data_IF_291062635445
#
_entry.id   IF_291062635445
#
_cell.length_a   1.000
_cell.length_b   1.000
_cell.length_c   1.000
_cell.angle_alpha   90.00
_cell.angle_beta   90.00
_cell.angle_gamma   90.00
#
_symmetry.space_group_name_H-M   'P 1'
#
loop_
_entity.id
_entity.type
_entity.pdbx_description
1 polymer ?
#
# COMPACT_ATOMS: atom_id res chain seq x y z
N UNK A 1 13.86 -27.25 -23.32
CA UNK A 1 12.92 -25.56 -23.13
C UNK A 1 12.35 -25.24 -21.98
N UNK A 2 12.61 -23.99 -21.30
CA UNK A 2 11.69 -23.48 -20.22
C UNK A 2 10.83 -22.22 -20.95
N UNK A 3 9.82 -23.05 -20.57
CA UNK A 3 8.55 -22.17 -21.07
C UNK A 3 8.70 -20.85 -20.27
N UNK A 4 8.93 -19.96 -20.55
CA UNK A 4 8.49 -18.84 -20.22
C UNK A 4 7.44 -18.01 -20.56
N UNK A 5 6.35 -18.20 -19.32
CA UNK A 5 4.63 -18.01 -19.44
C UNK A 5 4.97 -16.41 -19.39
N UNK A 6 4.41 -15.46 -20.32
CA UNK A 6 4.13 -14.18 -20.59
C UNK A 6 3.92 -13.75 -19.02
N UNK A 7 4.33 -12.54 -18.29
CA UNK A 7 3.87 -12.49 -17.18
C UNK A 7 2.25 -12.33 -16.66
N UNK A 8 1.71 -11.68 -17.96
CA UNK A 8 -0.07 -11.53 -18.39
C UNK A 8 -0.44 -12.93 -17.56
N UNK A 9 0.24 -13.83 -18.25
CA UNK A 9 -0.52 -14.94 -18.12
C UNK A 9 -0.03 -15.93 -16.83
N UNK A 10 0.49 -15.64 -16.56
CA UNK A 10 1.26 -15.80 -15.17
C UNK A 10 0.46 -15.63 -14.11
N UNK A 11 -0.01 -13.85 -14.57
CA UNK A 11 -0.47 -12.84 -13.43
C UNK A 11 -2.34 -13.53 -13.28
N UNK A 12 -2.51 -13.94 -14.59
CA UNK A 12 -4.09 -14.06 -14.85
C UNK A 12 -4.01 -15.83 -13.76
N UNK A 13 -3.39 -16.32 -14.03
CA UNK A 13 -3.05 -17.59 -12.95
C UNK A 13 -3.16 -17.51 -11.84
N UNK A 14 -2.84 -16.52 -11.36
CA UNK A 14 -2.28 -15.73 -9.97
C UNK A 14 -3.56 -15.46 -9.11
N UNK A 15 -4.10 -14.14 -10.37
CA UNK A 15 -5.61 -14.01 -9.92
C UNK A 15 -6.45 -15.09 -9.66
N UNK A 16 -6.52 -16.09 -10.33
CA UNK A 16 -7.65 -17.09 -10.60
C UNK A 16 -7.33 -18.07 -9.06
N UNK A 17 -5.91 -18.45 -8.28
CA UNK A 17 -5.82 -18.76 -7.71
C UNK A 17 -6.11 -18.11 -6.54
N UNK A 18 -5.74 -16.87 -6.18
CA UNK A 18 -6.28 -15.95 -5.10
C UNK A 18 -7.99 -16.42 -5.20
N UNK A 19 -8.38 -16.16 -6.32
CA UNK A 19 -10.21 -16.28 -5.98
C UNK A 19 -11.08 -17.35 -5.31
N UNK A 20 -9.96 -18.55 -5.89
CA UNK A 20 -10.07 -19.76 -5.50
C UNK A 20 -10.04 -19.71 -3.99
N UNK A 21 -8.85 -19.36 -3.40
CA UNK A 21 -8.33 -19.25 -2.23
C UNK A 21 -10.20 -18.28 -0.72
N UNK A 22 -10.11 -17.54 -1.49
CA UNK A 22 -10.76 -16.12 -0.77
C UNK A 22 -12.42 -16.75 -1.07
N UNK A 23 -12.77 -18.00 -1.86
CA UNK A 23 -14.03 -18.69 -1.69
C UNK A 23 -14.17 -19.42 -0.66
N UNK A 24 -13.02 -19.99 0.12
CA UNK A 24 -12.94 -20.71 0.92
C UNK A 24 -14.17 -20.25 2.64
N UNK A 25 -14.98 -21.21 2.97
CA UNK A 25 -15.45 -20.66 4.20
C UNK A 25 -14.63 -20.80 5.33
N UNK A 26 -13.67 -21.22 5.09
CA UNK A 26 -12.94 -21.36 6.76
C UNK A 26 -12.29 -20.24 6.31
N UNK A 27 -11.85 -19.51 6.44
CA UNK A 27 -11.00 -17.81 6.02
C UNK A 27 -11.28 -16.93 6.97
N UNK A 28 -10.23 -16.91 8.07
CA UNK A 28 -10.48 -15.72 8.93
C UNK A 28 -10.55 -14.25 8.50
N UNK A 29 -10.82 -13.32 8.97
CA UNK A 29 -10.63 -12.17 8.05
C UNK A 29 -9.77 -11.31 7.86
N UNK A 30 -8.18 -11.51 8.49
CA UNK A 30 -7.16 -11.38 8.12
C UNK A 30 -6.77 -12.12 7.38
N UNK A 31 -6.92 -13.21 6.75
CA UNK A 31 -6.37 -13.81 5.52
C UNK A 31 -7.26 -13.47 4.55
N UNK A 32 -8.68 -13.09 4.66
CA UNK A 32 -9.77 -12.38 3.59
C UNK A 32 -9.07 -10.83 3.49
N UNK A 33 -8.66 -10.21 4.20
CA UNK A 33 -7.59 -9.11 3.53
C UNK A 33 -6.38 -9.46 3.11
N UNK A 34 -5.62 -10.06 3.82
CA UNK A 34 -4.35 -10.77 3.13
C UNK A 34 -4.75 -11.34 1.86
N UNK A 35 -5.36 -11.69 1.29
CA UNK A 35 -6.04 -12.37 -0.06
C UNK A 35 -6.50 -11.11 -0.97
N UNK A 36 -7.50 -10.68 -0.46
CA UNK A 36 -7.37 -9.04 -1.16
C UNK A 36 -6.28 -8.07 -1.64
N UNK A 37 -5.78 -7.97 -0.50
CA UNK A 37 -4.36 -7.29 -0.63
C UNK A 37 -3.68 -7.62 -1.64
N UNK A 38 -3.10 -8.89 -1.68
CA UNK A 38 -2.29 -10.07 -2.83
C UNK A 38 -2.81 -9.75 -4.30
N UNK A 39 -4.03 -9.56 -4.43
CA UNK A 39 -5.17 -9.41 -5.86
C UNK A 39 -4.64 -8.19 -6.05
N UNK A 40 -4.87 -7.09 -5.00
CA UNK A 40 -4.74 -5.62 -5.65
C UNK A 40 -2.98 -5.36 -6.02
N UNK A 41 -2.24 -5.82 -5.53
CA UNK A 41 -0.71 -5.50 -5.43
C UNK A 41 -0.51 -6.18 -7.09
N UNK A 42 -1.15 -7.40 -7.23
CA UNK A 42 -0.85 -8.08 -8.73
C UNK A 42 -1.58 -7.53 -9.74
N UNK A 43 -2.92 -6.51 -9.21
CA UNK A 43 -3.69 -6.02 -10.21
C UNK A 43 -2.38 -4.28 -10.63
N UNK A 44 -2.18 -4.28 -9.79
CA UNK A 44 -1.04 -3.24 -9.75
C UNK A 44 -0.03 -3.30 -10.68
N UNK A 45 0.96 -4.51 -10.48
CA UNK A 45 1.54 -5.31 -11.69
C UNK A 45 1.31 -5.66 -12.92
N UNK A 46 0.53 -5.88 -13.68
CA UNK A 46 0.20 -5.56 -14.59
C UNK A 46 -0.40 -4.30 -15.34
N UNK A 47 -0.84 -3.70 -14.28
CA UNK A 47 -2.25 -2.30 -14.93
C UNK A 47 -0.98 -0.85 -14.26
N UNK A 48 -0.25 -1.17 -14.16
CA UNK A 48 0.75 0.07 -12.95
C UNK A 48 1.84 0.66 -13.52
N UNK A 49 2.16 -0.26 -15.16
CA UNK A 49 3.00 0.12 -15.89
C UNK A 49 2.87 1.93 -16.77
N UNK A 50 1.37 2.17 -16.54
CA UNK A 50 1.05 3.07 -16.84
C UNK A 50 1.19 4.16 -16.15
N UNK A 51 1.16 4.39 -15.00
CA UNK A 51 1.03 5.32 -13.84
C UNK A 51 2.30 5.92 -13.46
N UNK A 52 3.17 6.02 -14.41
CA UNK A 52 4.66 6.59 -14.14
C UNK A 52 4.17 7.97 -14.93
N UNK A 53 4.58 9.15 -14.42
CA UNK A 53 4.17 10.60 -14.86
C UNK A 53 2.92 10.74 -15.37
N UNK A 54 2.63 10.99 -13.53
CA UNK A 54 1.70 12.87 -13.74
C UNK A 54 2.75 13.16 -13.02
N UNK A 55 2.94 14.16 -13.73
CA UNK A 55 3.74 15.53 -13.32
C UNK A 55 4.42 15.99 -12.17
N UNK A 56 5.50 15.80 -11.77
CA UNK A 56 6.29 16.83 -11.58
C UNK A 56 6.29 18.23 -12.02
N UNK A 57 5.41 19.09 -10.45
CA UNK A 57 4.76 20.60 -10.86
C UNK A 57 4.48 21.13 -9.52
N UNK A 58 4.93 21.51 -8.54
CA UNK A 58 5.06 22.29 -7.68
C UNK A 58 3.78 22.93 -6.55
N UNK A 59 3.80 22.49 -5.83
CA UNK A 59 3.78 23.30 -4.29
C UNK A 59 3.39 22.69 -3.05
N UNK A 60 4.12 22.47 -2.15
CA UNK A 60 3.74 22.44 -0.71
C UNK A 60 5.36 22.37 -0.06
N UNK A 61 5.83 23.69 0.19
CA UNK A 61 7.15 23.47 0.91
C UNK A 61 6.74 23.31 2.62
N UNK A 62 5.76 22.15 2.96
CA UNK A 62 5.45 22.21 4.29
C UNK A 62 5.55 20.95 4.51
N UNK A 63 5.37 20.13 4.02
CA UNK A 63 5.47 18.48 4.30
C UNK A 63 7.07 17.96 4.54
N UNK A 64 7.76 18.54 4.46
CA UNK A 64 9.05 18.06 4.49
C UNK A 64 9.81 18.02 5.72
N UNK A 65 9.19 19.20 6.95
CA UNK A 65 9.25 18.79 8.35
C UNK A 65 8.72 17.67 8.93
N UNK A 66 7.51 17.54 8.48
CA UNK A 66 6.67 16.12 8.73
C UNK A 66 7.54 15.02 8.91
N UNK A 67 7.87 14.96 7.50
CA UNK A 67 8.13 13.79 7.12
C UNK A 67 9.40 13.18 7.99
N UNK A 68 10.37 14.22 8.21
CA UNK A 68 11.61 14.13 8.60
C UNK A 68 11.64 13.76 10.48
N UNK A 69 10.71 13.88 10.62
CA UNK A 69 10.48 13.43 11.97
C UNK A 69 9.88 12.75 12.49
N UNK A 70 9.20 11.49 11.56
CA UNK A 70 8.39 10.36 11.31
C UNK A 70 9.48 9.00 11.11
N UNK A 71 10.48 9.29 10.18
CA UNK A 71 11.39 8.77 9.65
C UNK A 71 12.41 8.21 10.82
N UNK A 72 11.96 8.72 11.71
CA UNK A 72 13.27 8.16 13.31
C UNK A 72 12.69 6.90 14.12
N UNK A 73 11.32 7.19 14.25
CA UNK A 73 10.47 6.27 15.04
C UNK A 73 10.15 4.66 14.31
N UNK A 74 10.91 3.93 15.83
CA UNK A 74 11.47 3.08 15.37
C UNK A 74 10.19 1.78 16.12
N UNK A 75 9.07 2.40 16.67
CA UNK A 75 7.85 1.70 16.91
C UNK A 75 6.71 2.34 16.74
N UNK A 76 5.53 1.82 17.12
CA UNK A 76 4.48 2.02 16.61
C UNK A 76 3.59 2.76 18.17
N UNK A 77 4.43 2.57 19.24
CA UNK A 77 4.30 3.37 19.93
C UNK A 77 4.47 5.02 20.14
N UNK A 78 5.83 4.94 19.79
CA UNK A 78 6.43 6.47 19.41
C UNK A 78 5.36 7.04 18.12
N UNK A 79 5.11 6.53 17.41
CA UNK A 79 4.53 7.04 16.07
C UNK A 79 3.38 7.77 16.75
N UNK A 80 2.51 6.61 17.45
CA UNK A 80 0.64 7.61 18.35
C UNK A 80 1.34 8.76 19.15
N UNK A 81 2.57 8.78 19.85
CA UNK A 81 3.00 9.83 20.35
C UNK A 81 2.66 11.05 19.63
N UNK A 82 3.65 11.20 18.79
CA UNK A 82 4.08 12.21 17.51
C UNK A 82 2.43 12.34 16.77
N UNK A 83 1.72 11.68 16.57
CA UNK A 83 0.35 11.83 15.77
C UNK A 83 -0.31 13.28 17.10
N UNK A 84 -0.03 12.62 18.02
CA UNK A 84 -1.10 13.03 19.15
C UNK A 84 -0.51 14.77 19.56
N UNK A 85 0.91 14.55 19.20
CA UNK A 85 1.58 15.86 18.94
C UNK A 85 1.35 16.81 18.58
N UNK A 86 1.75 16.13 16.98
CA UNK A 86 0.91 17.18 15.99
C UNK A 86 -0.43 17.61 15.83
N UNK A 87 -1.11 16.87 16.28
CA UNK A 87 -2.84 17.24 16.43
C UNK A 87 -3.27 18.21 17.36
N UNK A 88 -2.07 17.95 18.38
CA UNK A 88 -2.57 19.49 19.52
C UNK A 88 -1.93 20.71 19.25
N UNK A 89 -0.88 20.86 17.77
CA UNK A 89 -0.21 22.14 17.02
C UNK A 89 -1.19 22.59 16.15
N UNK A 90 -2.29 21.65 15.68
CA UNK A 90 -3.56 21.98 14.77
C UNK A 90 -4.55 22.79 15.14
N UNK A 91 -4.68 22.12 16.80
CA UNK A 91 -5.88 22.66 17.22
C UNK A 91 -5.44 23.71 18.11
N UNK A 92 -4.81 24.25 18.18
CA UNK A 92 -4.08 25.98 18.98
C UNK A 92 -3.85 27.16 18.16
N UNK A 93 -4.49 26.75 16.33
CA UNK A 93 -4.44 27.56 15.21
C UNK A 93 -5.73 28.44 15.11
N UNK A 94 -6.21 28.12 15.92
CA UNK A 94 -7.92 28.76 15.73
C UNK A 94 -8.08 30.22 16.65
#
# INVERSE_FOLDING_TARGET
MKVEIPDRDAAVMYFAILQNLAQRPDLTDLERQALDFASSLLYQSIYSEEISEVGEEEESGREEEIQKSVEKVRSVHELAQVRRANAEQQGTSR
#
